data_IF_751603247973
#
_entry.id   IF_751603247973
#
_cell.length_a   1.000
_cell.length_b   1.000
_cell.length_c   1.000
_cell.angle_alpha   90.00
_cell.angle_beta   90.00
_cell.angle_gamma   90.00
#
_symmetry.space_group_name_H-M   'P 1'
#
loop_
_entity.id
_entity.type
_entity.pdbx_description
1 polymer ?
#
# COMPACT_ATOMS: atom_id res chain seq x y z
N UNK A 1 30.69 -30.86 -5.10
CA UNK A 1 31.09 -30.37 -4.28
C UNK A 1 32.24 -30.59 -3.79
N UNK A 2 33.62 -30.45 -3.52
CA UNK A 2 35.01 -30.83 -2.84
C UNK A 2 34.16 -30.22 -1.08
N UNK A 3 34.12 -31.09 -0.22
CA UNK A 3 34.08 -30.52 1.34
C UNK A 3 34.82 -29.64 2.17
N UNK A 4 36.32 -29.28 1.68
CA UNK A 4 36.89 -28.61 1.84
C UNK A 4 36.27 -27.08 1.14
N UNK A 5 36.08 -26.83 0.11
CA UNK A 5 35.66 -25.95 -0.61
C UNK A 5 34.05 -25.60 0.03
N UNK A 6 33.20 -26.33 0.50
CA UNK A 6 32.19 -26.14 1.37
C UNK A 6 32.30 -25.34 2.24
N UNK A 7 33.22 -25.71 3.59
CA UNK A 7 33.54 -24.95 4.37
C UNK A 7 34.02 -24.22 4.07
N UNK A 8 35.00 -23.34 3.46
CA UNK A 8 35.29 -22.05 2.97
C UNK A 8 34.23 -21.35 2.52
N UNK A 9 33.30 -21.71 1.71
CA UNK A 9 31.86 -21.05 1.36
C UNK A 9 31.50 -20.34 2.67
N UNK A 10 31.03 -21.44 3.37
CA UNK A 10 30.09 -21.57 4.68
C UNK A 10 30.84 -20.67 5.86
N UNK A 11 32.69 -20.70 5.80
CA UNK A 11 33.34 -19.74 6.83
C UNK A 11 32.97 -18.39 6.30
N UNK A 12 33.07 -17.83 4.53
CA UNK A 12 33.03 -16.84 4.34
C UNK A 12 31.64 -16.37 4.03
N UNK A 13 30.81 -17.20 4.30
CA UNK A 13 29.31 -16.52 4.42
C UNK A 13 28.49 -16.42 3.04
N UNK A 14 29.08 -17.22 1.94
CA UNK A 14 29.00 -17.04 0.56
C UNK A 14 27.67 -18.12 -0.03
N UNK A 15 26.73 -17.67 0.81
CA UNK A 15 25.35 -18.70 0.51
C UNK A 15 24.88 -19.13 -0.67
N UNK A 16 24.96 -18.06 -1.68
CA UNK A 16 24.54 -18.21 -2.83
C UNK A 16 25.06 -19.01 -4.12
N UNK A 17 26.86 -18.85 -3.85
CA UNK A 17 27.70 -19.47 -4.04
C UNK A 17 27.21 -21.50 -3.95
N UNK A 18 27.28 -21.39 -2.27
CA UNK A 18 26.93 -22.76 -1.65
C UNK A 18 25.82 -23.46 -2.51
N UNK A 19 24.83 -22.83 -2.66
CA UNK A 19 23.46 -23.12 -2.96
C UNK A 19 23.71 -23.34 -4.38
N UNK A 20 24.28 -22.90 -5.51
CA UNK A 20 24.17 -23.17 -6.90
C UNK A 20 25.37 -23.33 -7.45
N UNK A 21 26.29 -23.54 -6.65
CA UNK A 21 27.70 -23.87 -7.11
C UNK A 21 28.19 -25.26 -8.00
N UNK A 22 27.05 -26.51 -7.45
CA UNK A 22 27.12 -27.44 -7.83
C UNK A 22 26.56 -27.41 -9.73
N UNK A 23 25.38 -26.73 -9.95
CA UNK A 23 24.92 -26.06 -11.08
C UNK A 23 25.96 -25.73 -11.78
N UNK A 24 26.18 -24.53 -11.21
CA UNK A 24 27.32 -23.25 -11.91
C UNK A 24 28.12 -24.04 -12.78
N UNK A 25 28.91 -25.10 -12.18
CA UNK A 25 30.07 -25.82 -12.71
C UNK A 25 29.68 -27.00 -13.42
N UNK A 26 28.78 -27.36 -13.96
CA UNK A 26 28.09 -28.18 -14.76
C UNK A 26 27.63 -26.86 -16.34
N UNK A 27 26.72 -26.33 -15.54
CA UNK A 27 27.21 -24.70 -16.74
C UNK A 27 28.23 -24.58 -17.24
N UNK A 28 29.26 -24.38 -16.43
CA UNK A 28 30.79 -23.84 -17.13
C UNK A 28 31.05 -24.91 -17.89
N UNK A 29 31.36 -26.27 -17.44
CA UNK A 29 31.70 -27.57 -18.66
C UNK A 29 30.55 -27.20 -19.60
N UNK A 30 29.69 -27.66 -19.98
CA UNK A 30 28.54 -27.58 -20.82
C UNK A 30 28.99 -26.03 -21.87
N UNK A 31 28.83 -25.09 -21.07
CA UNK A 31 29.34 -23.55 -22.37
C UNK A 31 30.24 -23.59 -22.69
N UNK A 32 31.14 -24.26 -21.98
CA UNK A 32 33.01 -24.02 -22.15
C UNK A 32 33.57 -22.66 -21.32
N UNK A 33 32.66 -22.02 -20.39
CA UNK A 33 33.25 -20.80 -19.96
C UNK A 33 34.93 -20.59 -19.43
N UNK A 34 35.20 -19.60 -19.57
CA UNK A 34 36.78 -19.48 -19.17
C UNK A 34 36.37 -19.11 -17.90
N UNK A 35 37.76 -19.29 -17.14
CA UNK A 35 37.97 -19.17 -15.47
C UNK A 35 37.62 -17.55 -15.59
N UNK A 36 37.24 -16.68 -16.17
CA UNK A 36 37.07 -15.04 -15.47
C UNK A 36 35.27 -15.31 -15.55
N UNK A 37 34.77 -15.53 -16.70
CA UNK A 37 33.08 -15.68 -16.87
C UNK A 37 33.00 -16.63 -16.14
N UNK A 38 33.11 -18.17 -15.36
CA UNK A 38 32.97 -18.83 -14.14
C UNK A 38 33.22 -17.91 -12.99
N UNK A 39 34.25 -17.52 -12.78
CA UNK A 39 34.15 -16.54 -11.65
C UNK A 39 33.33 -15.66 -11.81
N UNK A 40 33.24 -14.99 -12.62
CA UNK A 40 32.00 -13.66 -12.36
C UNK A 40 30.69 -14.63 -12.07
N UNK A 41 30.08 -15.35 -13.03
CA UNK A 41 28.85 -15.72 -12.82
C UNK A 41 28.68 -16.69 -11.26
N UNK A 42 29.39 -16.97 -10.20
CA UNK A 42 29.40 -17.58 -8.95
C UNK A 42 29.86 -16.46 -8.09
N UNK A 43 30.09 -15.34 -8.39
CA UNK A 43 30.35 -14.11 -7.91
C UNK A 43 29.00 -13.50 -8.16
N UNK A 44 28.11 -12.95 -9.06
CA UNK A 44 26.96 -12.95 -9.48
C UNK A 44 25.93 -13.34 -8.67
N UNK A 45 25.94 -14.75 -8.79
CA UNK A 45 24.49 -14.95 -7.36
C UNK A 45 24.96 -15.04 -6.25
N UNK A 46 25.98 -14.88 -5.22
CA UNK A 46 26.09 -13.91 -4.52
C UNK A 46 26.01 -12.57 -3.83
N UNK A 47 26.09 -11.97 -5.07
CA UNK A 47 25.81 -10.73 -5.18
C UNK A 47 24.07 -10.47 -5.26
N UNK A 48 23.71 -11.43 -5.64
CA UNK A 48 22.05 -11.65 -6.02
C UNK A 48 21.33 -11.97 -4.74
N UNK A 49 21.89 -12.95 -4.25
CA UNK A 49 21.84 -13.27 -2.66
C UNK A 49 21.48 -12.30 -1.78
N UNK A 50 22.83 -11.55 -1.97
CA UNK A 50 23.04 -10.67 -0.52
C UNK A 50 21.88 -9.27 -0.74
N UNK A 51 22.05 -9.31 -1.81
CA UNK A 51 20.82 -7.75 -2.28
C UNK A 51 19.30 -8.40 -2.09
N UNK A 52 19.39 -9.53 -2.45
CA UNK A 52 17.70 -9.93 -2.11
C UNK A 52 17.67 -10.09 -0.25
N UNK A 53 18.37 -10.31 0.47
CA UNK A 53 18.47 -10.03 1.88
C UNK A 53 18.51 -8.84 2.25
N UNK A 54 19.33 -8.29 2.19
CA UNK A 54 19.36 -6.54 2.01
C UNK A 54 18.10 -5.83 2.14
N UNK A 55 17.10 -6.20 0.76
CA UNK A 55 16.23 -5.69 0.44
C UNK A 55 14.85 -6.04 1.19
N UNK A 56 14.69 -7.12 1.57
CA UNK A 56 13.54 -8.05 2.67
C UNK A 56 14.30 -7.66 3.95
N UNK A 57 15.08 -7.32 4.64
CA UNK A 57 15.87 -6.70 5.67
C UNK A 57 14.96 -5.33 5.63
N UNK A 58 15.20 -4.52 5.28
CA UNK A 58 14.75 -3.04 4.43
C UNK A 58 13.22 -2.81 4.77
N UNK A 59 12.43 -3.87 3.27
CA UNK A 59 11.23 -4.18 3.64
C UNK A 59 10.67 -4.35 5.02
N UNK A 60 11.31 -5.25 5.64
CA UNK A 60 10.76 -5.69 6.98
C UNK A 60 11.27 -4.48 8.14
N UNK A 61 12.21 -3.85 8.30
CA UNK A 61 12.24 -3.18 9.00
C UNK A 61 11.50 -1.56 8.53
N UNK A 62 11.20 -1.34 7.43
CA UNK A 62 9.64 -0.16 7.20
C UNK A 62 8.68 -0.16 7.91
N UNK A 63 8.37 -1.52 8.24
CA UNK A 63 6.88 -1.34 9.07
C UNK A 63 5.37 -1.19 8.57
N UNK A 64 5.55 -1.02 7.21
CA UNK A 64 4.45 -0.81 5.99
C UNK A 64 3.46 -1.16 6.87
N UNK A 65 2.31 -0.67 7.15
CA UNK A 65 0.66 -1.51 7.47
C UNK A 65 0.09 -2.42 7.05
N UNK A 66 0.61 -2.35 5.37
CA UNK A 66 0.53 -2.81 3.86
C UNK A 66 1.47 -2.54 3.21
N UNK A 67 1.72 -3.59 2.25
CA UNK A 67 3.06 -3.81 1.06
C UNK A 67 2.03 -3.36 0.02
N UNK A 68 2.26 -2.03 -0.13
CA UNK A 68 1.51 -1.41 -1.48
C UNK A 68 2.52 -1.16 -2.55
N UNK A 69 2.31 -1.23 -3.96
CA UNK A 69 2.89 -0.66 -5.03
C UNK A 69 2.80 0.75 -5.71
N UNK A 70 3.29 1.59 -6.69
CA UNK A 70 2.20 2.69 -7.50
C UNK A 70 1.66 1.66 -8.69
N UNK A 71 2.10 0.90 -8.78
CA UNK A 71 1.91 0.03 -9.53
C UNK A 71 -0.07 -0.30 -9.53
N UNK A 72 -0.43 -0.65 -8.40
CA UNK A 72 -1.53 -1.53 -7.16
C UNK A 72 -1.96 -0.38 -7.16
N UNK A 73 -1.86 1.28 -7.81
CA UNK A 73 -2.52 3.00 -7.45
C UNK A 73 -3.67 2.69 -8.77
N UNK A 74 -5.30 2.62 -8.54
CA UNK A 74 -6.14 3.32 -9.48
C UNK A 74 -5.99 4.69 -9.99
N UNK A 75 -5.11 4.72 -10.69
CA UNK A 75 -4.72 6.08 -10.81
C UNK A 75 -6.27 6.49 -12.03
N UNK A 76 -7.03 6.08 -12.20
CA UNK A 76 -8.62 6.45 -12.75
C UNK A 76 -9.24 6.76 -12.20
N UNK A 77 -9.20 6.41 -10.33
CA UNK A 77 -10.10 7.15 -9.51
C UNK A 77 -10.10 8.43 -9.56
N UNK A 78 -8.47 8.34 -9.15
CA UNK A 78 -8.91 10.14 -8.40
C UNK A 78 -7.93 10.96 -9.77
N UNK A 79 -8.02 10.99 -10.69
CA UNK A 79 -7.38 11.89 -12.32
C UNK A 79 -6.62 13.55 -11.32
N UNK A 80 -6.87 13.91 -10.27
CA UNK A 80 -6.52 15.20 -9.90
C UNK A 80 -5.03 14.49 -9.44
N UNK A 81 -4.97 13.88 -8.82
CA UNK A 81 -3.33 13.07 -8.43
C UNK A 81 -2.22 12.77 -9.81
N UNK A 82 -1.16 13.92 -10.04
CA UNK A 82 -0.37 14.57 -10.90
C UNK A 82 -0.08 13.33 -10.47
N UNK A 83 0.11 12.25 -11.58
CA UNK A 83 0.80 10.60 -11.95
C UNK A 83 2.59 10.84 -11.68
N UNK A 84 2.99 12.31 -12.32
CA UNK A 84 4.59 12.90 -12.36
C UNK A 84 4.88 13.15 -11.29
N UNK A 85 4.37 13.65 -10.12
CA UNK A 85 4.82 13.76 -8.89
C UNK A 85 4.94 12.98 -8.27
N UNK A 86 3.86 12.06 -8.01
CA UNK A 86 3.91 10.67 -7.24
C UNK A 86 5.60 10.24 -7.93
N UNK A 87 5.85 9.54 -8.96
CA UNK A 87 6.79 9.61 -9.83
C UNK A 87 8.22 10.00 -9.27
N UNK A 88 8.25 11.52 -9.31
CA UNK A 88 9.27 12.13 -9.07
C UNK A 88 9.33 11.85 -7.30
N UNK A 89 8.92 12.04 -6.67
CA UNK A 89 8.80 11.17 -4.84
C UNK A 89 10.02 10.17 -4.95
N UNK A 90 8.97 9.45 -5.60
CA UNK A 90 9.43 7.73 -6.23
C UNK A 90 10.58 7.40 -6.31
N UNK A 91 11.52 8.71 -7.32
CA UNK A 91 13.09 8.83 -7.56
C UNK A 91 13.94 9.23 -6.46
N UNK A 92 13.25 9.23 -5.62
CA UNK A 92 14.00 9.71 -4.39
C UNK A 92 14.79 11.08 -4.54
N UNK A 93 14.78 12.14 -5.31
CA UNK A 93 15.27 13.65 -5.65
C UNK A 93 15.25 13.86 -4.33
N UNK A 94 13.96 14.22 -3.42
CA UNK A 94 13.91 15.03 -2.65
C UNK A 94 14.01 14.50 -1.24
N UNK A 95 14.94 13.53 -0.74
CA UNK A 95 15.75 12.71 0.12
C UNK A 95 17.36 12.97 0.05
N UNK A 96 17.70 13.13 -1.37
CA UNK A 96 18.60 13.60 -1.43
C UNK A 96 19.14 15.48 -1.24
N UNK A 97 17.98 15.84 -1.58
CA UNK A 97 17.84 17.39 -1.17
C UNK A 97 17.44 17.98 -0.03
N UNK A 98 17.33 16.34 0.92
CA UNK A 98 16.90 17.02 2.66
C UNK A 98 15.86 18.13 2.53
N UNK A 99 14.99 18.05 1.64
CA UNK A 99 13.15 18.55 1.38
C UNK A 99 12.50 17.15 2.07
N UNK A 100 11.15 18.17 2.83
CA UNK A 100 10.24 17.14 3.37
C UNK A 100 8.68 17.23 2.50
N UNK A 101 8.10 16.16 2.89
CA UNK A 101 6.60 16.43 2.35
C UNK A 101 5.89 15.90 2.95
N UNK A 102 4.68 17.03 2.51
CA UNK A 102 3.32 16.77 3.61
C UNK A 102 2.23 16.88 2.41
N UNK A 103 1.41 15.44 2.77
CA UNK A 103 -0.02 15.14 1.73
C UNK A 103 -0.77 15.77 2.42
N UNK A 104 -1.61 16.75 2.19
CA UNK A 104 -3.11 16.90 3.02
C UNK A 104 -3.91 16.74 1.97
N UNK A 105 -4.89 16.41 2.58
CA UNK A 105 -6.26 15.74 1.73
C UNK A 105 -7.32 15.41 2.53
N UNK A 106 -8.96 15.30 2.17
CA UNK A 106 -9.56 15.04 3.60
C UNK A 106 -9.63 12.66 3.24
N UNK A 107 -10.29 11.98 4.24
CA UNK A 107 -9.65 10.47 4.75
C UNK A 107 -10.42 9.81 3.38
N UNK A 108 -9.57 8.93 2.85
CA UNK A 108 -9.82 8.19 1.93
C UNK A 108 -9.46 8.22 0.29
N UNK A 109 -8.55 9.21 0.15
CA UNK A 109 -8.53 9.43 -1.06
C UNK A 109 -7.18 8.94 -1.40
N UNK A 110 -6.46 8.00 -0.42
CA UNK A 110 -5.82 7.13 -0.73
C UNK A 110 -4.21 7.58 -0.80
N UNK A 111 -3.64 8.61 0.26
CA UNK A 111 -2.78 8.60 0.88
C UNK A 111 -1.89 7.90 1.42
N UNK A 112 -2.45 7.04 2.36
CA UNK A 112 -1.79 5.98 3.18
C UNK A 112 -1.01 4.89 1.87
N UNK A 113 -1.73 4.74 1.04
CA UNK A 113 -1.69 4.01 -0.49
C UNK A 113 -0.17 4.58 -0.88
N UNK A 114 -0.53 5.60 -1.46
CA UNK A 114 0.25 6.67 -1.93
C UNK A 114 1.80 6.75 -1.11
N UNK A 115 2.03 6.94 0.07
CA UNK A 115 3.05 7.04 1.01
C UNK A 115 4.19 6.02 1.23
N UNK A 116 3.10 4.53 1.47
CA UNK A 116 3.44 3.29 1.46
C UNK A 116 3.91 2.47 0.32
N UNK A 117 3.84 2.88 -1.09
CA UNK A 117 3.97 2.95 -2.46
C UNK A 117 5.42 3.63 -2.60
N UNK A 118 5.66 4.90 -2.38
CA UNK A 118 6.94 5.93 -2.82
C UNK A 118 7.66 4.99 -1.53
N UNK A 119 7.36 4.83 -0.33
CA UNK A 119 8.43 3.94 0.59
C UNK A 119 9.04 3.06 -0.25
N UNK A 120 8.21 1.76 -0.24
CA UNK A 120 8.25 0.86 -0.90
C UNK A 120 9.75 0.86 -2.00
N UNK A 121 9.02 1.77 -3.39
CA UNK A 121 9.94 1.89 -4.34
C UNK A 121 11.28 2.79 -3.78
N UNK A 122 11.52 3.51 -2.90
CA UNK A 122 12.75 4.19 -2.33
C UNK A 122 13.74 3.39 -1.69
N UNK A 123 12.61 1.49 -1.03
CA UNK A 123 13.50 0.63 -0.63
C UNK A 123 13.97 0.01 -1.81
N UNK A 124 13.70 -0.11 -2.36
CA UNK A 124 13.91 -0.97 -4.26
C UNK A 124 15.20 0.10 -4.49
N UNK A 125 15.47 1.29 -4.65
CA UNK A 125 16.87 2.18 -4.49
C UNK A 125 17.47 2.17 -3.61
N UNK A 126 17.40 1.41 -2.27
CA UNK A 126 17.75 1.15 -1.64
C UNK A 126 18.12 2.02 -0.47
N UNK A 127 16.88 3.11 0.06
CA UNK A 127 17.37 3.51 1.26
C UNK A 127 16.88 3.04 2.37
N UNK A 128 16.80 3.38 3.28
CA UNK A 128 15.97 2.88 4.60
C UNK A 128 15.12 4.18 5.11
N UNK A 129 14.10 2.98 4.49
CA UNK A 129 12.52 3.71 5.42
C UNK A 129 11.85 3.44 6.37
N UNK A 130 11.20 4.21 7.50
CA UNK A 130 10.50 3.68 8.29
C UNK A 130 8.84 4.27 8.09
N UNK A 131 8.01 3.23 8.54
CA UNK A 131 6.86 3.79 8.31
C UNK A 131 6.10 3.85 9.74
N UNK A 132 5.68 4.73 10.38
CA UNK A 132 4.51 4.77 11.14
C UNK A 132 3.38 5.59 11.56
N UNK A 133 2.31 5.33 11.93
CA UNK A 133 1.15 5.63 12.03
C UNK A 133 1.22 7.15 13.36
N UNK A 134 0.91 8.34 13.00
CA UNK A 134 1.17 9.31 14.31
C UNK A 134 0.57 8.76 15.67
N UNK A 135 -0.41 7.51 15.85
CA UNK A 135 -0.56 6.74 17.34
C UNK A 135 0.34 5.89 17.44
N UNK A 136 1.10 5.30 16.54
CA UNK A 136 2.02 4.17 17.17
C UNK A 136 3.18 4.79 17.14
N UNK A 137 3.33 6.12 16.40
CA UNK A 137 4.80 7.32 17.41
C UNK A 137 4.44 7.29 18.68
N UNK A 138 3.28 7.86 19.24
CA UNK A 138 3.00 8.64 20.41
C UNK A 138 3.35 7.39 21.43
N UNK A 139 2.25 5.80 20.93
CA UNK A 139 2.81 4.62 21.60
C UNK A 139 4.12 4.01 21.90
N UNK A 140 4.75 4.42 20.87
CA UNK A 140 6.19 4.12 21.63
C UNK A 140 6.95 5.03 21.92
N UNK A 141 6.75 6.29 21.89
CA UNK A 141 7.60 6.99 23.26
C UNK A 141 6.85 7.05 24.27
N UNK A 142 5.19 6.49 24.51
CA UNK A 142 5.00 6.48 25.66
C UNK A 142 5.27 5.32 26.54
N UNK A 143 5.33 4.35 25.64
CA UNK A 143 5.81 2.98 26.17
C UNK A 143 7.11 3.24 27.03
N UNK A 144 8.40 3.76 26.19
CA UNK A 144 9.77 3.77 26.67
C UNK A 144 9.92 5.27 27.74
N UNK A 145 9.50 6.01 28.16
CA UNK A 145 8.85 7.30 29.21
C UNK A 145 8.90 6.17 30.45
N UNK A 146 8.21 5.13 30.53
CA UNK A 146 8.11 4.19 31.68
C UNK A 146 8.94 3.54 32.19
N UNK A 147 10.17 3.23 31.02
CA UNK A 147 11.36 2.07 30.63
C UNK A 147 12.24 3.09 31.10
N UNK A 148 13.14 4.36 31.22
CA UNK A 148 14.06 4.96 30.65
C UNK A 148 14.57 4.89 29.50
N UNK A 149 13.94 4.50 28.48
CA UNK A 149 14.47 3.84 27.26
C UNK A 149 14.61 5.35 25.98
N UNK A 150 14.51 6.25 26.20
CA UNK A 150 13.64 7.09 25.22
C UNK A 150 14.99 7.39 24.20
N UNK A 151 16.13 7.84 24.56
CA UNK A 151 17.32 7.50 23.46
C UNK A 151 17.22 6.27 22.59
N UNK A 152 16.61 5.52 22.67
CA UNK A 152 16.81 4.16 21.98
C UNK A 152 15.29 4.48 20.97
N UNK A 153 14.56 4.77 21.67
CA UNK A 153 13.54 5.12 20.59
C UNK A 153 13.31 6.24 19.52
N UNK A 154 14.28 7.30 20.13
CA UNK A 154 14.53 8.86 18.95
C UNK A 154 15.24 8.34 18.28
N UNK A 155 16.18 7.60 18.04
CA UNK A 155 17.28 6.98 17.60
C UNK A 155 16.34 6.08 16.39
N UNK A 156 15.67 5.19 16.73
CA UNK A 156 14.63 4.43 15.48
C UNK A 156 14.37 5.39 14.56
N UNK A 157 13.68 6.53 15.03
CA UNK A 157 13.25 7.53 14.10
C UNK A 157 13.97 8.74 13.75
N UNK A 158 15.19 8.99 13.92
CA UNK A 158 16.62 9.49 13.18
C UNK A 158 16.86 8.81 12.17
N UNK A 159 17.29 7.25 12.79
CA UNK A 159 18.04 6.69 11.69
C UNK A 159 17.73 6.64 10.20
N UNK A 160 16.31 6.22 9.87
CA UNK A 160 15.72 5.80 8.37
C UNK A 160 16.22 7.42 7.84
N UNK A 161 16.66 7.24 6.15
CA UNK A 161 16.89 8.53 5.12
C UNK A 161 15.57 8.53 4.91
N UNK A 162 14.57 8.44 5.03
CA UNK A 162 13.04 8.77 4.76
C UNK A 162 12.09 7.89 6.44
N UNK A 163 11.43 9.07 7.13
CA UNK A 163 10.32 8.77 7.99
C UNK A 163 9.30 9.16 7.40
N UNK A 164 7.88 8.51 7.77
CA UNK A 164 6.79 8.51 7.04
C UNK A 164 5.80 8.41 8.09
N UNK A 165 5.61 9.48 8.49
CA UNK A 165 4.55 9.68 9.75
C UNK A 165 3.21 9.40 9.12
N UNK A 166 2.11 8.84 9.16
CA UNK A 166 0.77 8.68 8.32
C UNK A 166 -0.38 9.11 9.58
N UNK A 167 -1.59 9.28 8.69
CA UNK A 167 -2.72 9.35 9.45
C UNK A 167 -3.23 10.67 10.44
N UNK A 168 -2.11 11.58 10.50
CA UNK A 168 -2.08 13.08 11.18
C UNK A 168 -3.85 13.63 11.10
N UNK A 169 -4.27 14.22 12.03
CA UNK A 169 -5.11 14.99 12.20
C UNK A 169 -6.37 14.06 11.89
N UNK A 170 -6.62 12.46 12.24
CA UNK A 170 -7.52 12.03 12.33
C UNK A 170 -8.69 11.99 13.78
N UNK A 171 -7.87 11.95 15.28
CA UNK A 171 -8.40 11.89 16.07
C UNK A 171 -7.66 13.45 16.94
N UNK A 172 -7.61 13.67 18.08
CA UNK A 172 -7.24 14.57 18.99
C UNK A 172 -5.88 13.37 19.77
N UNK A 173 -4.64 13.73 19.52
CA UNK A 173 -3.84 13.31 20.48
C UNK A 173 -3.71 12.95 22.06
N UNK A 174 -3.28 12.28 22.97
CA UNK A 174 -2.67 12.25 24.22
C UNK A 174 -1.97 13.82 24.13
N UNK A 175 -2.28 13.97 25.92
CA UNK A 175 -1.34 15.01 26.10
C UNK A 175 0.34 14.40 25.77
N UNK A 176 1.04 15.65 25.65
CA UNK A 176 2.70 15.87 25.49
C UNK A 176 3.15 14.59 24.09
N UNK A 177 2.18 14.81 23.27
CA UNK A 177 2.12 13.95 21.84
C UNK A 177 2.90 14.88 21.07
N UNK A 178 2.61 16.21 21.19
CA UNK A 178 3.29 17.07 20.31
C UNK A 178 4.60 16.87 20.59
N UNK A 179 5.03 17.36 22.19
CA UNK A 179 6.30 16.92 22.40
C UNK A 179 7.52 15.77 21.13
N UNK A 180 7.16 14.69 21.53
CA UNK A 180 7.36 13.68 20.96
C UNK A 180 7.86 14.01 18.89
N UNK A 181 6.66 14.43 18.54
CA UNK A 181 6.50 15.23 17.13
C UNK A 181 7.52 16.03 17.26
N UNK A 182 7.55 17.05 17.75
CA UNK A 182 8.39 17.85 17.93
C UNK A 182 10.11 17.73 17.68
N UNK A 183 10.69 17.14 18.75
CA UNK A 183 11.78 16.39 19.02
C UNK A 183 12.05 15.65 17.40
N UNK A 184 11.41 14.75 16.61
CA UNK A 184 11.27 13.77 15.62
C UNK A 184 11.85 14.81 14.82
N UNK A 185 11.20 16.15 14.05
CA UNK A 185 10.95 16.94 13.16
C UNK A 185 11.57 18.20 13.70
N UNK A 186 12.52 18.53 14.49
CA UNK A 186 13.74 18.98 15.22
C UNK A 186 15.18 18.40 14.88
N UNK A 187 14.92 17.16 15.36
CA UNK A 187 16.52 16.82 14.77
C UNK A 187 16.55 15.96 13.20
N UNK A 188 15.63 15.88 12.61
CA UNK A 188 15.44 15.57 11.53
C UNK A 188 15.95 16.58 10.19
N UNK A 189 14.79 17.73 10.87
CA UNK A 189 15.30 18.96 10.14
C UNK A 189 16.56 19.36 9.39
N UNK A 190 16.82 19.53 8.01
CA UNK A 190 17.67 19.39 7.26
C UNK A 190 18.91 18.20 7.27
N UNK A 191 18.83 17.33 7.97
CA UNK A 191 19.38 16.33 7.97
C UNK A 191 18.95 15.01 7.49
N UNK A 192 17.65 14.85 7.48
CA UNK A 192 17.09 13.86 6.97
C UNK A 192 16.17 13.92 6.51
N UNK A 193 15.10 13.60 5.44
CA UNK A 193 13.36 13.45 4.87
C UNK A 193 12.65 12.85 5.15
N UNK A 194 11.47 13.47 5.71
CA UNK A 194 10.14 13.24 6.27
C UNK A 194 9.16 13.27 5.63
N UNK A 195 8.19 12.36 5.29
CA UNK A 195 6.63 12.67 4.71
C UNK A 195 5.66 12.43 5.85
N UNK A 196 4.59 13.55 6.09
CA UNK A 196 3.76 13.28 6.95
C UNK A 196 2.23 13.17 5.53
N UNK A 197 1.59 12.87 6.25
CA UNK A 197 0.17 12.78 5.93
C UNK A 197 -0.95 13.21 6.90
N UNK A 198 -1.99 13.99 6.38
CA UNK A 198 -2.96 14.97 7.25
C UNK A 198 -4.17 14.96 6.31
N UNK A 199 -5.04 14.39 7.46
CA UNK A 199 -6.25 14.69 7.03
C UNK A 199 -7.25 16.04 7.23
N UNK A 200 -6.74 17.62 8.04
CA UNK A 200 -6.63 17.81 7.80
C UNK A 200 -5.88 19.56 7.62
N UNK A 201 -6.21 20.90 7.38
CA UNK A 201 -5.23 21.67 7.02
C UNK A 201 -4.23 21.86 8.27
N UNK A 202 -3.08 22.69 8.05
CA UNK A 202 -2.26 22.99 8.88
C UNK A 202 -2.50 23.72 9.97
N UNK A 203 -3.44 24.93 9.85
CA UNK A 203 -4.10 25.71 10.34
C UNK A 203 -5.13 25.08 12.05
N UNK A 204 -5.02 23.84 11.97
CA UNK A 204 -5.59 23.05 12.50
C UNK A 204 -4.94 22.73 13.93
N UNK A 205 -3.69 22.31 13.56
CA UNK A 205 -2.62 21.31 14.01
C UNK A 205 -2.60 21.62 15.11
N UNK A 206 -2.62 23.13 15.63
CA UNK A 206 -2.77 23.58 16.93
C UNK A 206 -3.70 23.33 18.04
N UNK A 207 -5.05 23.07 17.53
CA UNK A 207 -6.58 22.61 18.11
C UNK A 207 -5.91 20.72 18.08
N UNK A 208 -5.56 20.29 17.09
CA UNK A 208 -5.34 18.56 16.92
C UNK A 208 -3.79 18.46 18.41
N UNK A 209 -2.79 18.93 18.61
CA UNK A 209 -1.73 18.92 19.58
C UNK A 209 -2.15 19.59 20.98
N UNK A 210 -2.89 20.22 20.84
CA UNK A 210 -3.87 20.97 22.16
C UNK A 210 -2.55 22.07 22.80
N UNK A 211 -1.65 22.14 21.71
CA UNK A 211 -0.80 23.15 22.22
C UNK A 211 -0.41 23.61 20.39
N UNK A 212 -0.41 25.24 20.54
CA UNK A 212 -0.26 25.82 19.72
C UNK A 212 1.33 26.26 19.44
N UNK A 213 1.84 26.44 20.36
CA UNK A 213 3.55 27.00 20.54
C UNK A 213 3.87 25.79 19.95
N UNK A 214 3.96 24.74 20.08
CA UNK A 214 4.55 23.43 19.47
C UNK A 214 4.23 23.23 18.27
N UNK A 215 2.63 22.93 18.00
CA UNK A 215 2.49 23.34 16.66
C UNK A 215 2.96 24.28 15.91
N UNK A 216 3.12 25.60 15.81
CA UNK A 216 3.98 26.48 15.43
C UNK A 216 5.39 26.15 15.01
N UNK A 217 6.04 25.34 16.02
CA UNK A 217 7.58 24.94 16.05
C UNK A 217 7.43 24.51 15.00
N UNK A 218 6.69 23.03 15.29
CA UNK A 218 6.86 21.95 14.12
C UNK A 218 6.56 22.35 12.91
N UNK A 219 5.43 23.89 12.65
CA UNK A 219 5.04 23.71 11.03
C UNK A 219 6.62 24.83 10.73
N UNK A 220 6.78 25.50 11.22
CA UNK A 220 8.26 26.33 11.12
C UNK A 220 9.20 25.24 10.82
N UNK A 221 9.93 24.41 11.28
CA UNK A 221 10.64 23.87 10.57
C UNK A 221 10.68 22.75 9.28
N UNK A 222 9.26 21.90 9.90
CA UNK A 222 8.75 20.99 8.95
C UNK A 222 8.44 21.42 6.91
N UNK A 223 7.90 22.96 7.85
CA UNK A 223 7.72 23.55 6.23
C UNK A 223 8.23 24.17 5.22
N UNK A 224 9.52 24.49 6.09
CA UNK A 224 10.39 25.29 5.66
C UNK A 224 10.97 24.77 4.00
N UNK A 225 10.80 23.47 3.86
CA UNK A 225 11.37 22.57 2.49
C UNK A 225 10.84 21.86 2.41
N UNK A 226 9.34 21.64 2.81
CA UNK A 226 8.40 20.75 2.51
C UNK A 226 7.86 21.31 1.33
N UNK A 227 7.67 20.45 0.47
CA UNK A 227 6.34 20.32 -0.53
C UNK A 227 5.55 19.42 -0.36
N UNK A 228 4.58 20.70 -0.28
CA UNK A 228 3.07 20.43 0.00
C UNK A 228 2.15 19.68 -1.30
N UNK A 229 1.39 18.82 -0.93
CA UNK A 229 0.48 18.40 -2.18
C UNK A 229 -0.45 17.72 -1.72
N UNK A 230 -1.89 19.04 -2.25
CA UNK A 230 -3.03 19.26 -2.14
C UNK A 230 -4.23 17.67 -3.07
N UNK A 231 -4.07 16.56 -2.11
CA UNK A 231 -5.35 15.75 -2.98
C UNK A 231 -6.37 16.04 -2.63
N UNK A 232 -7.64 16.32 -4.12
CA UNK A 232 -8.73 16.60 -3.54
C UNK A 232 -9.39 15.33 -4.55
N UNK A 233 -10.78 14.66 -4.17
CA UNK A 233 -11.39 13.82 -4.80
C UNK A 233 -12.27 13.20 -3.34
N UNK A 234 -12.69 12.31 -3.90
CA UNK A 234 -13.88 11.00 -3.58
C UNK A 234 -13.28 10.30 -2.80
N UNK A 235 -14.37 9.85 -1.53
CA UNK A 235 -13.87 8.97 -0.68
C UNK A 235 -13.73 7.20 -1.25
N UNK A 236 -12.14 6.67 -1.93
CA UNK A 236 -12.19 5.34 -2.38
C UNK A 236 -12.97 4.44 -1.73
N UNK A 237 -12.83 4.37 -0.71
CA UNK A 237 -13.87 3.16 0.22
C UNK A 237 -15.31 3.78 0.63
N UNK A 238 -15.57 4.65 0.06
CA UNK A 238 -17.14 4.85 -0.25
C UNK A 238 -17.40 4.45 -1.33
N UNK A 239 -16.80 4.66 -2.17
CA UNK A 239 -17.23 4.37 -3.73
C UNK A 239 -16.99 2.46 -4.08
N UNK A 240 -16.00 1.60 -3.11
CA UNK A 240 -15.98 0.56 -3.57
C UNK A 240 -17.83 0.01 -2.66
N UNK A 241 -17.56 0.19 -1.56
CA UNK A 241 -18.92 -0.01 -0.70
C UNK A 241 -20.12 0.18 -1.61
N UNK A 242 -20.59 1.58 -2.38
CA UNK A 242 -21.13 1.34 -3.32
C UNK A 242 -21.17 0.52 -4.39
N UNK A 243 -19.83 0.28 -5.24
CA UNK A 243 -19.46 -0.93 -6.22
C UNK A 243 -20.06 -2.41 -5.79
N UNK A 244 -19.58 -2.55 -4.42
CA UNK A 244 -20.26 -3.82 -3.97
C UNK A 244 -21.46 -3.74 -3.87
N UNK A 245 -21.99 -2.65 -3.56
CA UNK A 245 -23.71 -2.92 -3.19
C UNK A 245 -24.64 -3.15 -4.07
N UNK A 246 -23.85 -2.62 -5.05
CA UNK A 246 -24.82 -2.45 -6.28
C UNK A 246 -24.89 -4.02 -6.97
N UNK A 247 -23.65 -4.73 -7.27
CA UNK A 247 -23.19 -5.85 -7.42
C UNK A 247 -24.41 -7.12 -6.74
N UNK A 248 -24.20 -7.08 -5.77
CA UNK A 248 -24.94 -7.73 -4.83
C UNK A 248 -26.76 -7.56 -4.96
N UNK A 249 -26.96 -6.30 -5.15
CA UNK A 249 -27.84 -5.88 -5.71
C UNK A 249 -28.55 -6.37 -7.25
N UNK A 250 -28.02 -6.26 -7.93
CA UNK A 250 -27.94 -6.98 -9.16
C UNK A 250 -27.82 -8.49 -9.48
N UNK A 251 -26.86 -9.01 -8.57
CA UNK A 251 -26.81 -10.62 -8.69
C UNK A 251 -28.09 -11.18 -8.20
N UNK A 252 -28.76 -10.20 -6.66
CA UNK A 252 -30.22 -10.87 -6.18
C UNK A 252 -31.36 -10.46 -7.25
N UNK A 253 -31.38 -9.60 -7.96
CA UNK A 253 -32.45 -9.34 -8.84
C UNK A 253 -32.42 -10.47 -9.97
N UNK A 254 -31.15 -10.84 -10.67
CA UNK A 254 -30.99 -12.24 -11.75
C UNK A 254 -31.60 -13.20 -10.86
N UNK A 255 -31.35 -13.35 -9.24
CA UNK A 255 -32.02 -14.79 -9.08
C UNK A 255 -33.49 -14.64 -8.61
N UNK A 256 -34.18 -13.41 -9.26
CA UNK A 256 -35.76 -13.25 -8.57
C UNK A 256 -36.22 -13.25 -10.64
N UNK A 257 -35.91 -13.66 -11.26
CA UNK A 257 -36.52 -13.77 -12.71
C UNK A 257 -37.59 -14.94 -12.49
N UNK A 258 -38.57 -14.80 -13.17
CA UNK A 258 -39.86 -15.80 -12.81
C UNK A 258 -39.94 -16.98 -13.43
N UNK A 259 -39.29 -18.76 -13.24
CA UNK A 259 -39.51 -19.36 -13.86
C UNK A 259 -41.05 -20.13 -14.02
N UNK A 260 -41.45 -19.65 -14.92
CA UNK A 260 -42.77 -19.61 -15.45
C UNK A 260 -43.07 -21.26 -15.91
N UNK A 261 -43.78 -21.56 -14.52
CA UNK A 261 -44.06 -23.34 -14.95
C UNK A 261 -45.24 -23.74 -16.11
N UNK A 262 -44.95 -24.55 -16.78
CA UNK A 262 -45.94 -25.20 -17.77
C UNK A 262 -46.44 -26.45 -17.02
N UNK A 263 -48.02 -25.66 -16.66
CA UNK A 263 -49.07 -26.59 -15.82
C UNK A 263 -49.74 -27.73 -16.77
N UNK A 264 -49.58 -29.11 -17.45
CA UNK A 264 -50.25 -29.44 -18.23
C UNK A 264 -51.27 -30.64 -17.27
N UNK A 265 -52.34 -30.73 -17.33
CA UNK A 265 -53.68 -31.69 -16.33
C UNK A 265 -53.45 -33.05 -16.57
N UNK A 266 -54.24 -33.82 -15.77
CA UNK A 266 -54.22 -35.03 -15.76
C UNK A 266 -55.13 -35.63 -15.00
N UNK A 267 -56.62 -36.22 -14.93
CA UNK A 267 -57.85 -36.83 -14.48
C UNK A 267 -58.21 -36.53 -12.89
N UNK A 268 -59.57 -36.78 -12.72
CA UNK A 268 -60.51 -37.13 -13.37
C UNK A 268 -61.42 -37.69 -11.70
N UNK A 269 -62.96 -37.15 -12.83
CA UNK A 269 -63.95 -38.06 -12.23
C UNK A 269 -65.11 -37.36 -12.21
N UNK A 270 -66.64 -37.89 -13.20
CA UNK A 270 -67.56 -38.04 -12.57
C UNK A 270 -68.60 -36.76 -13.05
N UNK A 271 -69.62 -36.96 -14.19
CA UNK A 271 -71.37 -36.74 -14.29
C UNK A 271 -71.64 -36.06 -14.18
N UNK A 272 -72.71 -34.90 -14.62
CA UNK A 272 -73.97 -35.91 -15.52
C UNK A 272 -74.22 -34.50 -16.19
N UNK A 273 -75.08 -35.05 -17.68
CA UNK A 273 -75.26 -34.14 -18.54
C UNK A 273 -76.72 -33.48 -18.20
N UNK A 274 -77.79 -32.94 -19.13
CA UNK A 274 -77.50 -31.49 -20.34
C UNK A 274 -78.22 -30.34 -20.31
N UNK A 275 -77.74 -29.50 -21.05
CA UNK A 275 -78.64 -29.04 -22.37
C UNK A 275 -78.16 -28.01 -23.35
N UNK A 276 -78.63 -27.74 -24.13
CA UNK A 276 -78.55 -26.69 -25.29
C UNK A 276 -77.06 -26.50 -26.05
N UNK A 277 -76.93 -26.74 -27.33
CA UNK A 277 -77.21 -25.70 -28.69
C UNK A 277 -77.79 -24.39 -28.66
N UNK A 278 -77.10 -23.40 -29.19
CA UNK A 278 -76.68 -23.67 -30.61
C UNK A 278 -76.35 -22.00 -31.17
N UNK A 279 -75.82 -21.47 -31.98
CA UNK A 279 -74.44 -22.09 -32.88
C UNK A 279 -73.60 -21.16 -33.73
N UNK A 280 -73.12 -20.79 -34.96
CA UNK A 280 -72.98 -19.86 -35.85
C UNK A 280 -71.46 -19.48 -35.69
N UNK A 281 -70.70 -19.43 -36.76
CA UNK A 281 -69.46 -19.10 -37.49
C UNK A 281 -69.18 -17.57 -38.01
N UNK A 282 -67.93 -17.34 -38.14
CA UNK A 282 -67.32 -17.52 -39.75
C UNK A 282 -66.17 -15.85 -39.25
N UNK A 283 -65.04 -16.37 -40.08
CA UNK A 283 -63.75 -16.36 -40.86
C UNK A 283 -63.50 -15.42 -41.20
N UNK A 284 -62.30 -15.24 -41.85
CA UNK A 284 -61.70 -14.78 -42.99
C UNK A 284 -60.52 -13.33 -42.41
N UNK A 285 -59.80 -12.64 -42.43
CA UNK A 285 -58.63 -13.18 -43.64
C UNK A 285 -57.41 -12.45 -43.57
N UNK A 286 -56.37 -13.27 -44.56
CA UNK A 286 -54.80 -12.79 -45.23
C UNK A 286 -54.79 -11.23 -44.94
N UNK A 287 -53.43 -11.03 -45.19
CA UNK A 287 -52.31 -9.74 -46.06
C UNK A 287 -50.91 -9.43 -45.64
N UNK A 288 -50.20 -9.69 -46.90
CA UNK A 288 -48.72 -8.92 -46.88
C UNK A 288 -48.77 -7.46 -46.99
N UNK A 289 -47.42 -6.84 -45.93
CA UNK A 289 -46.28 -6.12 -46.33
C UNK A 289 -45.43 -5.50 -45.58
#
# INVERSE_FOLDING_TARGET
>A
MKDSLKNQLLRLRLSGMLETLDVRLQEAQAARLTYEEFLELILQDELLVRDQRRFQRRVKSAEFRDLKSLEDFDWGFNPRIQRSQMYDLASGKFIKQRRDVLLCSPPGTGKSHLVQAIGYQLIKLGYLVLYRSIFDVVRDFLHDEAMDGHDRVIDRYLKPDLLIIDDFGMKQLPKRSGEYLFEIVMRRYETRSTIMTTNRPVEDWGKLLGDVPTATAILDRFLHHAEIITITGDSYRLSERKRNANINNADSNEAKAPTGSKSSPKNSKRAKAPTGSTAEDTNSEQGDS
#
